data_IF_792985542715
#
_entry.id   IF_792985542715
#
_cell.length_a   1.000
_cell.length_b   1.000
_cell.length_c   1.000
_cell.angle_alpha   90.00
_cell.angle_beta   90.00
_cell.angle_gamma   90.00
#
_symmetry.space_group_name_H-M   'P 1'
#
loop_
_entity.id
_entity.type
_entity.pdbx_description
1 polymer ?
#
# COMPACT_ATOMS: atom_id res chain seq x y z
N UNK A 1 10.19 -22.05 5.79
CA UNK A 1 9.60 -20.77 4.37
C UNK A 1 8.09 -20.59 5.28
N UNK A 2 8.07 -20.04 6.62
CA UNK A 2 6.70 -18.99 6.83
C UNK A 2 6.95 -17.56 6.77
N UNK A 3 7.91 -17.06 6.40
CA UNK A 3 8.37 -15.98 6.27
C UNK A 3 7.21 -15.12 5.36
N UNK A 4 7.61 -15.74 3.77
CA UNK A 4 6.87 -15.29 2.69
C UNK A 4 5.00 -15.06 2.80
N UNK A 5 4.70 -15.98 3.48
CA UNK A 5 3.62 -16.66 3.74
C UNK A 5 2.87 -15.44 4.37
N UNK A 6 3.45 -14.95 5.44
CA UNK A 6 3.23 -14.06 6.89
C UNK A 6 3.71 -12.80 5.95
N UNK A 7 4.47 -12.47 4.93
CA UNK A 7 4.68 -11.52 4.31
C UNK A 7 3.67 -10.57 3.75
N UNK A 8 3.10 -11.76 2.62
CA UNK A 8 2.19 -11.78 1.55
C UNK A 8 1.02 -11.52 2.31
N UNK A 9 0.87 -11.96 3.73
CA UNK A 9 -0.89 -11.49 4.54
C UNK A 9 -0.58 -10.69 4.86
N UNK A 10 0.34 -9.86 5.19
CA UNK A 10 0.55 -8.10 5.58
C UNK A 10 0.28 -7.31 4.81
N UNK A 11 1.03 -7.83 3.09
CA UNK A 11 0.53 -6.79 1.82
C UNK A 11 -0.92 -7.14 1.37
N UNK A 12 -1.20 -8.09 1.56
CA UNK A 12 -2.81 -8.05 1.42
C UNK A 12 -3.49 -7.63 2.33
N UNK A 13 -3.53 -7.36 3.75
CA UNK A 13 -4.01 -6.78 4.86
C UNK A 13 -3.92 -4.97 4.54
N UNK A 14 -2.63 -4.85 4.55
CA UNK A 14 -2.12 -2.96 3.61
C UNK A 14 -3.05 -2.87 2.68
N UNK A 15 -2.91 -3.70 1.45
CA UNK A 15 -4.28 -3.57 0.11
C UNK A 15 -5.71 -3.50 0.59
N UNK A 16 -5.53 -3.95 1.71
CA UNK A 16 -7.12 -4.25 1.98
C UNK A 16 -7.43 -2.89 2.79
N UNK A 17 -6.59 -2.14 3.89
CA UNK A 17 -6.40 -0.63 4.20
C UNK A 17 -6.41 0.56 3.63
N UNK A 18 -5.68 -0.07 2.59
CA UNK A 18 -5.83 1.08 0.76
C UNK A 18 -6.85 1.24 0.41
N UNK A 19 -7.71 0.60 0.14
CA UNK A 19 -9.13 0.91 -0.56
C UNK A 19 -10.09 1.80 0.15
N UNK A 20 -9.60 1.92 1.29
CA UNK A 20 -10.12 3.06 2.84
C UNK A 20 -9.83 4.61 2.54
N UNK A 21 -8.07 4.66 2.81
CA UNK A 21 -7.39 5.88 2.41
C UNK A 21 -6.28 5.17 1.63
N UNK A 22 -6.37 5.76 0.83
CA UNK A 22 -5.03 5.70 -0.56
C UNK A 22 -3.90 6.34 0.22
N UNK A 23 -3.75 7.63 1.00
CA UNK A 23 -2.76 8.42 1.83
C UNK A 23 -2.24 7.63 3.31
N UNK A 24 -2.92 6.59 4.20
CA UNK A 24 -2.31 6.34 4.84
C UNK A 24 -1.64 4.99 4.34
N UNK A 25 -1.91 4.13 3.53
CA UNK A 25 -1.05 3.06 2.74
C UNK A 25 0.48 3.90 2.50
N UNK A 26 0.87 4.99 2.00
CA UNK A 26 2.12 5.61 1.65
C UNK A 26 2.97 5.69 3.70
N UNK A 27 2.11 6.11 4.53
CA UNK A 27 2.66 5.87 5.97
C UNK A 27 2.76 4.58 6.16
N UNK A 28 2.25 3.36 6.20
CA UNK A 28 2.11 1.76 6.41
C UNK A 28 3.36 1.64 5.91
N UNK A 29 3.86 1.93 4.17
CA UNK A 29 4.58 1.28 3.70
C UNK A 29 5.92 2.06 4.44
N UNK A 30 6.11 3.21 4.60
CA UNK A 30 7.52 3.95 5.28
C UNK A 30 7.54 3.10 6.59
N UNK A 31 6.51 2.87 7.62
CA UNK A 31 6.93 2.23 8.88
C UNK A 31 7.42 1.23 8.79
N UNK A 32 6.75 0.27 7.62
CA UNK A 32 7.50 -1.06 7.30
C UNK A 32 8.63 -1.48 6.59
N UNK A 33 8.98 -0.44 6.16
CA UNK A 33 10.69 0.16 5.40
C UNK A 33 11.11 0.29 6.73
N UNK A 34 10.82 1.06 7.84
CA UNK A 34 11.27 1.55 9.05
C UNK A 34 11.71 0.32 9.87
N UNK A 35 10.72 -0.57 10.05
CA UNK A 35 10.64 -1.86 10.73
C UNK A 35 11.85 -2.96 10.23
N UNK A 36 12.38 -2.93 8.94
CA UNK A 36 13.10 -3.70 8.82
C UNK A 36 12.80 -5.33 8.23
N UNK A 37 11.46 -5.97 8.79
CA UNK A 37 10.94 -6.84 8.97
C UNK A 37 10.09 -7.53 7.73
N UNK A 38 10.36 -6.17 6.66
CA UNK A 38 9.80 -6.63 5.29
C UNK A 38 11.29 -6.20 4.34
N UNK A 39 11.53 -6.71 3.32
CA UNK A 39 12.44 -6.58 2.44
C UNK A 39 11.99 -5.29 1.52
N UNK A 40 13.03 -4.22 1.34
CA UNK A 40 12.77 -3.45 0.71
C UNK A 40 11.95 -3.36 -0.66
N UNK A 41 12.38 -4.82 -1.10
CA UNK A 41 11.99 -4.77 -2.58
C UNK A 41 10.85 -5.28 -2.40
N UNK A 42 10.58 -6.14 -1.46
CA UNK A 42 8.48 -6.57 -1.24
C UNK A 42 7.96 -5.47 -1.25
N UNK A 43 8.62 -4.36 -0.95
CA UNK A 43 7.58 -3.10 0.03
C UNK A 43 7.53 -2.14 -1.83
N UNK A 44 8.52 -1.99 -2.80
CA UNK A 44 8.40 -1.91 -4.07
C UNK A 44 6.94 -1.75 -4.72
N UNK A 45 6.88 -3.10 -4.53
CA UNK A 45 5.14 -3.81 -5.41
C UNK A 45 3.64 -2.89 -4.43
N UNK A 46 4.09 -3.02 -3.38
CA UNK A 46 3.37 -1.34 -2.60
C UNK A 46 3.17 -0.46 -2.42
N UNK A 47 4.26 -0.21 -2.61
CA UNK A 47 4.12 1.45 -2.98
C UNK A 47 4.23 1.91 -4.99
N UNK A 48 3.89 0.61 -5.84
CA UNK A 48 3.34 1.20 -7.11
C UNK A 48 2.01 0.59 -7.32
N UNK A 49 1.37 -0.46 -6.03
CA UNK A 49 -0.20 -0.23 -6.09
C UNK A 49 -0.74 0.78 -5.09
N UNK A 50 -0.14 1.54 -4.42
CA UNK A 50 -0.47 2.52 -3.59
C UNK A 50 -0.58 4.29 -4.46
N UNK A 51 0.71 3.95 -5.10
CA UNK A 51 0.34 5.14 -6.29
C UNK A 51 -1.05 4.90 -7.53
N UNK A 52 -0.62 3.98 -7.96
CA UNK A 52 -2.15 3.48 -8.85
C UNK A 52 -3.56 3.92 -7.88
N UNK A 53 -3.81 3.40 -7.36
CA UNK A 53 -5.08 3.71 -6.05
C UNK A 53 -4.76 5.45 -5.69
N UNK A 54 -4.11 5.79 -5.53
CA UNK A 54 -3.96 7.50 -5.15
C UNK A 54 -4.20 7.92 -6.66
N UNK A 55 -4.15 8.03 -7.49
CA UNK A 55 -4.44 8.35 -9.24
C UNK A 55 -5.86 8.13 -9.30
N UNK A 56 -6.47 6.91 -9.09
CA UNK A 56 -7.69 6.38 -8.88
C UNK A 56 -8.47 7.41 -8.13
N UNK A 57 -8.35 7.44 -6.73
CA UNK A 57 -9.05 8.35 -6.41
C UNK A 57 -9.26 10.36 -6.88
N UNK A 58 -8.23 10.35 -6.86
CA UNK A 58 -7.84 11.96 -7.39
C UNK A 58 -9.07 11.76 -8.29
N UNK A 59 -8.60 10.65 -9.28
CA UNK A 59 -9.64 10.76 -10.63
C UNK A 59 -10.92 11.09 -10.64
N UNK A 60 -11.41 10.37 -9.92
CA UNK A 60 -12.53 10.15 -8.93
C UNK A 60 -13.33 11.30 -8.39
N UNK A 61 -12.46 12.18 -7.49
CA UNK A 61 -12.46 13.22 -6.88
C UNK A 61 -12.84 14.09 -7.70
N UNK A 62 -12.17 14.21 -8.75
CA UNK A 62 -11.93 15.43 -9.63
C UNK A 62 -13.50 15.42 -10.63
N UNK A 63 -13.44 14.03 -10.87
CA UNK A 63 -14.61 13.51 -11.72
C UNK A 63 -15.92 13.95 -10.88
N UNK A 64 -16.01 13.79 -9.60
CA UNK A 64 -17.31 14.34 -8.54
C UNK A 64 -17.33 15.45 -8.35
N UNK A 65 -16.50 16.70 -8.32
CA UNK A 65 -16.74 18.17 -8.45
C UNK A 65 -17.14 18.56 -10.12
N UNK A 66 -16.83 17.38 -10.87
CA UNK A 66 -17.39 18.45 -11.72
C UNK A 66 -19.11 18.25 -12.21
#
# INVERSE_FOLDING_TARGET
>A
MLTTLYRKRIAALAIQLAKDDPQVVKEVIARLRKSGEIEADDLVYLDEIADRWIRIADENRQKARR
#
